data_IF_511483044631
#
_entry.id   IF_511483044631
#
_cell.length_a   1.000
_cell.length_b   1.000
_cell.length_c   1.000
_cell.angle_alpha   90.00
_cell.angle_beta   90.00
_cell.angle_gamma   90.00
#
_symmetry.space_group_name_H-M   'P 1'
#
loop_
_entity.id
_entity.type
_entity.pdbx_description
1 polymer ?
#
# COMPACT_ATOMS: atom_id res chain seq x y z
N UNK A 1 -15.01 6.63 -0.87
CA UNK A 1 -13.64 6.05 0.13
C UNK A 1 -13.18 7.34 -0.40
N UNK A 2 -12.23 7.65 0.92
CA UNK A 2 -11.46 9.09 0.82
C UNK A 2 -10.43 9.07 -0.53
N UNK A 3 -10.50 10.47 -1.27
CA UNK A 3 -9.59 10.69 -2.07
C UNK A 3 -8.38 10.84 -2.07
N UNK A 4 -8.09 11.28 -0.03
CA UNK A 4 -7.17 11.64 0.50
C UNK A 4 -5.88 10.35 0.86
N UNK A 5 -6.59 9.49 0.85
CA UNK A 5 -5.68 7.70 0.84
C UNK A 5 -5.34 7.33 -0.46
N UNK A 6 -6.28 7.47 -1.08
CA UNK A 6 -5.50 7.35 -2.60
C UNK A 6 -4.36 8.41 -3.48
N UNK A 7 -4.28 9.89 -2.84
CA UNK A 7 -3.40 10.75 -3.03
C UNK A 7 -1.74 10.26 -2.55
N UNK A 8 -2.41 9.97 -1.10
CA UNK A 8 -0.67 9.24 -0.10
C UNK A 8 -0.59 8.13 -0.63
N UNK A 9 -1.27 7.10 -1.23
CA UNK A 9 -0.97 5.96 -1.83
C UNK A 9 0.06 6.61 -3.11
N UNK A 10 -0.35 7.02 -3.52
CA UNK A 10 0.80 7.44 -5.24
C UNK A 10 1.76 8.60 -4.54
N UNK A 11 2.35 8.62 -3.42
CA UNK A 11 3.07 9.31 -2.55
C UNK A 11 4.20 8.52 -1.99
N UNK A 12 3.63 7.38 -2.13
CA UNK A 12 4.64 5.75 -1.36
C UNK A 12 5.86 5.40 -2.43
N UNK A 13 7.05 5.08 -1.94
CA UNK A 13 8.03 4.50 -2.65
C UNK A 13 7.80 3.24 -2.89
N UNK A 14 8.41 2.49 -3.81
CA UNK A 14 8.48 1.10 -3.72
C UNK A 14 8.63 0.36 -2.45
N UNK A 15 9.50 0.85 -1.83
CA UNK A 15 9.74 0.34 -0.29
C UNK A 15 8.78 0.62 0.73
N UNK A 16 8.12 1.45 0.79
CA UNK A 16 7.17 1.44 1.76
C UNK A 16 5.93 0.17 1.36
N UNK A 17 5.96 0.83 0.12
CA UNK A 17 4.49 -0.44 -0.40
C UNK A 17 4.82 -1.60 0.14
N UNK A 18 6.46 -2.13 0.18
CA UNK A 18 6.43 -3.19 0.30
C UNK A 18 6.62 -3.86 1.27
N UNK A 19 7.34 -2.48 2.41
CA UNK A 19 7.11 -3.06 3.67
C UNK A 19 5.92 -2.77 4.58
N UNK A 20 4.62 -1.98 4.12
CA UNK A 20 3.61 -2.15 4.83
C UNK A 20 2.55 -3.69 4.09
N UNK A 21 2.91 -4.04 2.50
CA UNK A 21 2.55 -5.29 2.15
C UNK A 21 2.79 -6.86 3.24
N UNK A 22 4.45 -6.56 3.38
CA UNK A 22 5.02 -7.92 3.91
C UNK A 22 4.63 -7.82 5.73
N UNK A 23 5.10 -6.62 6.12
CA UNK A 23 4.79 -6.46 7.74
C UNK A 23 3.15 -6.54 8.26
N UNK A 24 2.13 -6.08 7.25
CA UNK A 24 0.87 -5.45 8.07
C UNK A 24 -0.29 -6.94 7.00
N UNK A 25 -0.14 -6.91 5.57
CA UNK A 25 -0.33 -7.64 5.09
C UNK A 25 -0.06 -9.44 5.18
N UNK A 26 1.22 -9.33 5.61
CA UNK A 26 1.45 -10.99 5.19
C UNK A 26 2.10 -11.41 3.68
N UNK A 27 2.35 -10.57 3.20
CA UNK A 27 2.84 -10.91 1.44
C UNK A 27 3.70 -11.35 1.20
N UNK A 28 4.18 -11.96 0.39
CA UNK A 28 5.71 -11.86 0.01
C UNK A 28 5.87 -10.78 -0.97
N UNK A 29 6.96 -9.70 -1.08
CA UNK A 29 7.29 -9.31 -2.29
C UNK A 29 7.77 -9.38 -3.22
N UNK A 30 7.90 -10.00 -4.12
CA UNK A 30 8.87 -9.94 -4.90
C UNK A 30 9.73 -9.01 -6.02
N UNK A 31 11.25 -9.20 -6.09
CA UNK A 31 11.91 -7.96 -7.23
C UNK A 31 10.94 -8.24 -8.52
N UNK A 32 11.00 -8.98 -8.95
CA UNK A 32 9.81 -9.06 -10.44
C UNK A 32 8.62 -7.98 -10.33
N UNK A 33 7.81 -8.03 -9.13
CA UNK A 33 6.34 -7.00 -8.96
C UNK A 33 6.92 -5.37 -9.41
N UNK A 34 6.56 -5.18 -9.95
CA UNK A 34 6.41 -3.84 -10.36
C UNK A 34 5.55 -2.93 -9.03
N UNK A 35 6.15 -1.54 -8.98
CA UNK A 35 5.67 -0.47 -8.17
C UNK A 35 4.25 -0.45 -8.39
N UNK A 36 3.74 -0.61 -9.21
CA UNK A 36 2.64 -0.06 -9.70
C UNK A 36 1.41 -1.12 -9.22
N UNK A 37 1.56 -2.18 -9.53
CA UNK A 37 1.12 -3.94 -9.16
C UNK A 37 0.96 -3.91 -7.92
N UNK A 38 1.84 -3.80 -7.37
CA UNK A 38 1.91 -3.60 -5.60
C UNK A 38 1.06 -2.17 -5.11
N UNK A 39 1.05 -0.87 -5.74
CA UNK A 39 0.42 -0.14 -4.99
C UNK A 39 -1.28 -0.70 -5.01
N UNK A 40 -1.84 -1.29 -6.72
CA UNK A 40 -3.00 -1.62 -6.30
C UNK A 40 -3.38 -2.78 -5.43
N UNK A 41 -2.71 -3.74 -5.29
CA UNK A 41 -2.66 -5.04 -4.15
C UNK A 41 -2.96 -4.08 -2.57
N UNK A 42 -2.04 -3.01 -2.54
CA UNK A 42 -2.33 -2.27 -1.47
C UNK A 42 -3.56 -1.39 -1.06
N UNK A 43 -3.91 -1.07 -2.71
CA UNK A 43 -5.49 0.15 -2.37
C UNK A 43 -6.28 -1.19 -2.10
N UNK A 44 -6.14 -2.23 -2.96
CA UNK A 44 -7.66 -3.14 -2.83
C UNK A 44 -7.46 -3.63 -1.43
N UNK A 45 -6.74 -3.99 -0.74
CA UNK A 45 -6.62 -4.28 0.75
C UNK A 45 -7.37 -3.30 1.43
N UNK A 46 -6.96 -1.82 1.59
CA UNK A 46 -7.79 -0.80 1.97
C UNK A 46 -9.01 -0.94 2.04
N UNK A 47 -9.38 -1.00 0.66
CA UNK A 47 -10.77 -0.90 -0.12
C UNK A 47 -11.64 -1.72 0.13
N UNK A 48 -10.94 -2.85 0.07
CA UNK A 48 -11.79 -4.32 0.83
C UNK A 48 -11.65 -4.73 2.55
N UNK A 49 -11.40 -3.71 3.49
CA UNK A 49 -10.78 -3.63 4.30
C UNK A 49 -9.87 -4.37 5.31
N UNK A 50 -9.16 -5.19 4.37
CA UNK A 50 -7.93 -6.17 4.55
C UNK A 50 -6.84 -5.60 5.64
N UNK A 51 -6.30 -4.22 5.33
CA UNK A 51 -5.64 -3.61 5.71
C UNK A 51 -6.42 -2.04 6.16
N UNK A 52 -6.15 -1.49 7.46
CA UNK A 52 -7.01 -0.52 7.84
C UNK A 52 -6.19 0.71 7.09
N UNK A 53 -6.77 2.29 6.89
CA UNK A 53 -6.09 3.02 5.78
C UNK A 53 -5.25 4.00 6.70
N UNK A 54 -4.85 3.53 7.86
CA UNK A 54 -3.44 4.12 9.13
C UNK A 54 -2.80 3.33 8.93
N UNK A 55 -2.42 1.93 8.19
CA UNK A 55 -0.93 1.53 7.66
C UNK A 55 -0.54 2.59 6.57
N UNK A 56 -1.06 3.78 6.08
CA UNK A 56 -0.48 4.62 5.28
C UNK A 56 0.25 5.11 5.78
N UNK A 57 1.42 5.49 6.30
CA UNK A 57 1.98 6.93 6.45
C UNK A 57 1.66 7.62 6.16
N UNK A 58 0.90 8.87 6.86
CA UNK A 58 0.91 10.51 6.28
C UNK A 58 2.09 11.21 6.45
N UNK A 59 2.27 11.25 5.32
CA UNK A 59 3.55 12.17 4.70
C UNK A 59 3.76 13.47 5.70
N UNK A 60 4.56 13.50 6.58
CA UNK A 60 4.56 14.88 7.35
C UNK A 60 5.24 15.77 6.52
#
# INVERSE_FOLDING_TARGET
MQLTTQQHLNQLTRDEIVAILQNQGGYQCYDEEGTEYLRDVLRNDIDTGVLPETVIPVAG
#
